data_IF_213757735627
#
_entry.id   IF_213757735627
#
_cell.length_a   1.000
_cell.length_b   1.000
_cell.length_c   1.000
_cell.angle_alpha   90.00
_cell.angle_beta   90.00
_cell.angle_gamma   90.00
#
_symmetry.space_group_name_H-M   'P 1'
#
loop_
_entity.id
_entity.type
_entity.pdbx_description
1 polymer ?
#
# COMPACT_ATOMS: atom_id res chain seq x y z
N UNK A 1 18.54 42.06 -11.18
CA UNK A 1 18.78 41.07 -12.36
C UNK A 1 17.69 41.84 -13.68
N UNK A 2 18.48 41.48 -14.73
CA UNK A 2 17.57 42.08 -15.84
C UNK A 2 15.88 41.72 -15.48
N UNK A 3 15.17 42.88 -15.82
CA UNK A 3 13.81 42.69 -16.28
C UNK A 3 12.76 42.90 -17.31
N UNK A 4 11.60 41.28 -17.21
CA UNK A 4 11.24 41.55 -18.58
C UNK A 4 9.86 41.49 -18.15
N UNK A 5 8.83 41.68 -19.31
CA UNK A 5 7.30 41.82 -19.62
C UNK A 5 7.17 40.60 -19.22
N UNK A 6 5.61 40.33 -19.13
CA UNK A 6 5.41 39.14 -19.10
C UNK A 6 5.33 38.04 -20.89
N UNK A 7 5.13 39.66 -21.90
CA UNK A 7 4.69 39.47 -22.83
C UNK A 7 5.98 38.60 -23.75
N UNK A 8 7.66 39.50 -23.40
CA UNK A 8 8.68 39.02 -23.41
C UNK A 8 9.26 37.69 -22.85
N UNK A 9 9.08 37.67 -22.06
CA UNK A 9 9.24 35.92 -20.94
C UNK A 9 8.17 35.08 -21.46
N UNK A 10 6.86 34.87 -22.17
CA UNK A 10 6.16 34.13 -22.83
C UNK A 10 7.06 33.85 -24.22
N UNK A 11 7.41 34.25 -24.58
CA UNK A 11 7.93 34.49 -26.02
C UNK A 11 9.44 33.68 -25.68
N UNK A 12 10.13 34.11 -24.79
CA UNK A 12 11.79 33.62 -24.40
C UNK A 12 11.70 32.20 -23.93
N UNK A 13 10.24 31.80 -23.14
CA UNK A 13 10.41 30.42 -22.42
C UNK A 13 9.38 29.56 -23.50
N UNK A 14 8.64 30.30 -24.59
CA UNK A 14 7.80 29.39 -25.21
C UNK A 14 6.37 28.64 -24.18
N UNK A 15 6.32 29.49 -23.49
CA UNK A 15 5.09 29.59 -22.11
C UNK A 15 4.06 30.62 -22.77
N UNK A 16 2.70 29.87 -22.42
CA UNK A 16 1.53 30.52 -22.06
C UNK A 16 1.29 32.17 -21.46
N UNK A 17 1.24 33.14 -21.50
CA UNK A 17 1.23 34.41 -20.95
C UNK A 17 0.05 33.97 -19.66
N UNK A 18 -0.86 33.24 -20.00
CA UNK A 18 -1.89 32.90 -18.38
C UNK A 18 -1.11 32.19 -17.45
N UNK A 19 -0.28 31.10 -18.09
CA UNK A 19 0.44 30.30 -16.92
C UNK A 19 1.30 31.14 -16.61
N UNK A 20 1.94 32.43 -16.58
CA UNK A 20 2.60 33.00 -15.91
C UNK A 20 2.04 34.20 -15.60
N UNK A 21 0.73 34.29 -15.40
CA UNK A 21 -0.07 35.50 -14.85
C UNK A 21 -0.51 34.69 -13.61
N UNK A 22 -0.93 33.00 -13.82
CA UNK A 22 -1.64 32.44 -12.67
C UNK A 22 -0.08 32.42 -11.94
N UNK A 23 1.13 31.70 -11.90
CA UNK A 23 2.21 31.76 -10.90
C UNK A 23 2.22 33.02 -10.29
N UNK A 24 2.15 34.60 -10.96
CA UNK A 24 2.48 35.37 -10.11
C UNK A 24 0.81 35.44 -9.46
N UNK A 25 -0.06 35.03 -9.71
CA UNK A 25 -1.19 35.21 -8.91
C UNK A 25 -1.31 34.59 -7.47
N UNK A 26 -0.89 33.02 -7.70
CA UNK A 26 -0.37 31.92 -6.49
C UNK A 26 1.23 32.44 -5.63
N UNK A 27 1.40 33.83 -6.39
CA UNK A 27 2.64 33.81 -5.33
C UNK A 27 4.09 33.36 -5.71
N UNK A 28 4.25 32.24 -6.61
CA UNK A 28 5.20 31.88 -7.10
C UNK A 28 6.53 32.75 -8.06
N UNK A 29 5.71 33.36 -8.28
CA UNK A 29 6.85 34.82 -9.22
C UNK A 29 6.10 35.93 -8.61
N UNK A 30 7.54 36.41 -8.12
CA UNK A 30 7.58 37.64 -7.62
C UNK A 30 7.66 38.72 -9.08
N UNK A 31 7.03 40.28 -9.00
CA UNK A 31 6.86 41.19 -10.13
C UNK A 31 6.92 42.48 -9.55
N UNK A 32 7.08 43.15 -10.30
CA UNK A 32 6.88 44.64 -9.66
C UNK A 32 6.51 45.59 -10.97
N UNK A 33 6.40 46.29 -10.46
CA UNK A 33 5.63 47.62 -11.80
C UNK A 33 6.87 48.30 -12.27
N UNK A 34 6.75 48.71 -13.50
CA UNK A 34 7.75 49.58 -14.06
C UNK A 34 7.44 51.09 -14.33
N UNK A 35 8.51 52.22 -14.39
CA UNK A 35 7.78 53.13 -14.82
C UNK A 35 6.76 53.68 -15.48
N UNK A 36 6.08 52.47 -16.28
CA UNK A 36 5.50 52.59 -17.31
C UNK A 36 3.99 51.99 -16.95
N UNK A 37 3.99 51.58 -15.41
CA UNK A 37 2.80 51.09 -14.62
C UNK A 37 2.85 49.59 -15.58
N UNK A 38 3.93 48.52 -16.06
CA UNK A 38 3.75 47.64 -16.26
C UNK A 38 4.08 46.66 -15.28
N UNK A 39 3.75 45.18 -15.39
CA UNK A 39 4.30 44.08 -14.25
C UNK A 39 5.13 43.76 -15.05
N UNK A 40 6.70 43.30 -14.54
CA UNK A 40 7.81 43.12 -15.30
C UNK A 40 8.95 42.31 -14.02
N UNK A 41 8.98 41.15 -14.29
CA UNK A 41 9.18 39.62 -13.34
C UNK A 41 10.58 40.26 -13.68
N UNK A 42 11.52 39.66 -12.64
CA UNK A 42 13.20 39.09 -12.49
C UNK A 42 13.21 37.92 -13.50
N UNK A 43 14.14 37.80 -14.37
CA UNK A 43 14.63 36.93 -15.02
C UNK A 43 15.09 35.39 -14.28
N UNK A 44 15.42 35.78 -12.71
CA UNK A 44 15.82 34.63 -11.66
C UNK A 44 14.37 34.32 -11.03
N UNK A 45 13.18 34.75 -11.44
CA UNK A 45 12.31 34.20 -10.77
C UNK A 45 11.00 32.88 -11.96
N UNK A 46 11.64 34.00 -13.06
CA UNK A 46 11.42 32.35 -14.57
C UNK A 46 12.64 31.64 -14.26
N UNK A 47 14.09 31.85 -14.05
CA UNK A 47 14.95 30.47 -13.80
C UNK A 47 14.47 29.37 -12.50
N UNK A 48 13.81 30.36 -11.40
CA UNK A 48 13.52 29.38 -10.46
C UNK A 48 12.34 28.63 -10.73
N UNK A 49 11.48 29.04 -11.32
CA UNK A 49 9.75 28.27 -11.64
C UNK A 49 10.06 27.33 -13.17
N UNK A 50 10.89 27.91 -13.76
CA UNK A 50 10.64 26.89 -15.25
C UNK A 50 12.12 26.78 -15.70
N UNK A 51 13.08 26.99 -14.82
CA UNK A 51 14.29 26.86 -15.15
C UNK A 51 14.89 27.34 -16.35
N UNK A 52 15.94 27.21 -16.96
CA UNK A 52 17.07 27.70 -17.89
C UNK A 52 16.25 27.60 -19.09
N UNK A 53 15.45 28.76 -19.93
CA UNK A 53 15.12 28.30 -21.16
C UNK A 53 15.33 27.69 -21.89
N UNK A 54 14.79 26.24 -22.59
CA UNK A 54 15.28 25.82 -23.80
C UNK A 54 15.32 26.33 -24.94
N UNK A 55 16.11 26.09 -25.97
CA UNK A 55 16.17 27.41 -26.88
C UNK A 55 15.40 27.40 -28.51
N UNK A 56 14.22 25.61 -28.04
CA UNK A 56 13.69 25.42 -28.99
C UNK A 56 12.09 26.52 -28.99
N UNK A 57 12.30 27.21 -29.62
CA UNK A 57 11.69 28.28 -30.36
C UNK A 57 10.06 27.85 -30.64
N UNK A 58 9.09 28.09 -30.31
CA UNK A 58 7.56 27.93 -29.91
C UNK A 58 7.37 27.08 -31.13
N UNK A 59 7.71 24.91 -31.11
CA UNK A 59 7.04 24.28 -31.60
C UNK A 59 5.33 25.02 -31.63
N UNK A 60 4.35 25.20 -32.99
CA UNK A 60 3.39 25.29 -33.23
C UNK A 60 3.16 24.29 -32.27
N UNK A 61 1.28 24.00 -32.25
CA UNK A 61 0.66 23.04 -32.08
C UNK A 61 1.20 22.22 -33.24
N UNK A 62 1.71 21.62 -33.89
CA UNK A 62 2.07 20.83 -35.09
C UNK A 62 1.15 19.56 -34.38
N UNK A 63 0.32 19.60 -35.43
CA UNK A 63 -0.67 18.44 -36.09
C UNK A 63 -0.38 17.26 -35.68
N UNK A 64 -0.32 16.62 -34.75
CA UNK A 64 -0.73 14.93 -34.92
C UNK A 64 0.21 13.97 -35.77
N UNK A 65 1.40 14.73 -35.31
CA UNK A 65 2.47 13.39 -34.95
C UNK A 65 2.94 13.02 -33.81
N UNK A 66 2.03 12.23 -33.16
CA UNK A 66 2.30 11.19 -32.22
C UNK A 66 3.99 10.67 -32.53
N UNK A 67 4.84 10.68 -32.40
CA UNK A 67 6.20 10.11 -33.07
C UNK A 67 5.67 8.25 -32.29
N UNK A 68 5.61 7.38 -33.96
CA UNK A 68 5.11 6.06 -33.95
C UNK A 68 5.77 5.52 -32.70
N UNK A 69 7.13 5.61 -31.88
CA UNK A 69 7.52 5.52 -30.97
C UNK A 69 6.98 5.44 -29.43
N UNK A 70 6.46 6.77 -29.27
CA UNK A 70 5.32 6.71 -28.19
C UNK A 70 4.34 5.95 -27.86
N UNK A 71 3.44 6.07 -28.99
CA UNK A 71 2.49 4.93 -29.57
C UNK A 71 2.93 3.19 -29.54
N UNK A 72 3.95 3.37 -29.58
CA UNK A 72 4.03 1.63 -29.23
C UNK A 72 4.25 1.58 -27.96
N UNK A 73 4.92 2.48 -27.13
CA UNK A 73 5.61 2.49 -25.88
C UNK A 73 4.06 2.32 -24.99
N UNK A 74 3.26 3.39 -25.71
CA UNK A 74 1.41 3.38 -24.93
C UNK A 74 1.03 1.98 -25.17
N UNK A 75 1.44 1.10 -26.11
CA UNK A 75 0.56 -0.17 -26.47
C UNK A 75 0.99 -0.93 -25.62
N UNK A 76 2.38 -0.61 -25.69
CA UNK A 76 3.32 -2.33 -24.13
C UNK A 76 2.95 -1.63 -22.80
N UNK A 77 2.67 -0.64 -22.37
CA UNK A 77 2.26 -0.68 -20.94
C UNK A 77 0.99 -0.74 -21.03
N UNK A 78 -0.15 -0.68 -21.95
CA UNK A 78 -1.71 -1.04 -21.91
C UNK A 78 -1.06 -2.40 -21.42
N UNK A 79 -0.60 -3.59 -22.65
CA UNK A 79 -0.61 -4.99 -22.41
C UNK A 79 0.01 -5.55 -21.00
N UNK A 80 0.90 -4.45 -20.30
CA UNK A 80 1.48 -5.19 -18.95
C UNK A 80 0.41 -4.64 -18.01
N UNK A 81 -0.32 -3.89 -18.20
CA UNK A 81 -1.69 -3.09 -17.39
C UNK A 81 -2.91 -4.58 -17.34
N UNK A 82 -2.63 -4.77 -18.57
CA UNK A 82 -3.95 -5.91 -19.25
C UNK A 82 -3.28 -7.23 -17.78
N UNK A 83 -2.10 -7.69 -18.42
CA UNK A 83 -1.33 -8.83 -17.75
C UNK A 83 -1.65 -8.09 -16.30
N UNK A 84 -1.12 -7.64 -15.87
CA UNK A 84 -0.92 -7.50 -14.20
C UNK A 84 -2.44 -7.56 -13.46
N UNK A 85 -3.89 -6.95 -14.28
CA UNK A 85 -4.95 -6.98 -14.33
C UNK A 85 -5.21 -8.44 -13.93
N UNK A 86 -5.09 -9.33 -15.14
CA UNK A 86 -5.00 -10.72 -15.33
C UNK A 86 -4.71 -11.78 -13.80
N UNK A 87 -3.24 -11.25 -13.29
CA UNK A 87 -2.38 -11.65 -12.92
C UNK A 87 -3.42 -11.68 -10.74
N UNK A 88 -3.92 -10.05 -10.77
CA UNK A 88 -4.42 -10.37 -9.80
C UNK A 88 -5.87 -10.67 -9.87
N UNK A 89 -6.69 -10.61 -10.70
CA UNK A 89 -7.48 -11.78 -10.72
C UNK A 89 -7.77 -12.87 -10.44
N UNK A 90 -6.62 -13.50 -10.87
CA UNK A 90 -6.60 -14.94 -10.81
C UNK A 90 -6.10 -15.24 -8.82
N UNK A 91 -5.53 -13.88 -8.63
CA UNK A 91 -5.41 -14.30 -7.38
C UNK A 91 -6.20 -13.72 -6.28
N UNK A 92 -7.00 -13.17 -6.67
CA UNK A 92 -8.43 -12.97 -5.77
C UNK A 92 -9.31 -13.99 -5.83
N UNK A 93 -9.33 -14.67 -7.04
CA UNK A 93 -10.05 -15.84 -7.22
C UNK A 93 -9.31 -17.24 -6.48
N UNK A 94 -8.00 -17.59 -6.53
CA UNK A 94 -7.63 -17.82 -5.42
C UNK A 94 -8.21 -17.98 -3.68
N UNK A 95 -7.82 -16.43 -3.34
CA UNK A 95 -7.99 -16.40 -1.93
C UNK A 95 -9.39 -16.41 -1.47
N UNK A 96 -10.51 -16.34 -3.24
CA UNK A 96 -12.20 -16.43 -2.49
C UNK A 96 -12.29 -17.94 -2.15
N UNK A 97 -11.73 -18.84 -3.13
CA UNK A 97 -11.65 -20.12 -3.15
C UNK A 97 -11.11 -20.88 -1.66
N UNK A 98 -10.23 -20.54 -1.46
CA UNK A 98 -9.40 -20.28 -0.03
C UNK A 98 -10.27 -20.16 1.08
N UNK A 99 -10.78 -18.60 1.31
CA UNK A 99 -12.03 -18.86 2.35
C UNK A 99 -13.14 -19.16 1.95
N UNK A 100 -13.81 -20.14 0.60
CA UNK A 100 -14.82 -20.62 0.83
C UNK A 100 -14.54 -22.23 1.63
N UNK A 101 -13.25 -22.63 1.04
CA UNK A 101 -12.46 -24.28 2.05
C UNK A 101 -12.60 -23.56 3.28
N UNK A 102 -11.83 -22.81 4.17
CA UNK A 102 -11.99 -22.56 5.77
C UNK A 102 -13.44 -22.54 6.26
N UNK A 103 -14.33 -22.05 5.45
CA UNK A 103 -15.53 -21.73 5.87
C UNK A 103 -16.40 -22.82 6.00
N UNK A 104 -16.17 -23.97 4.96
CA UNK A 104 -16.51 -24.94 5.09
C UNK A 104 -16.10 -26.03 6.35
N UNK A 105 -14.31 -25.74 6.42
CA UNK A 105 -14.17 -26.91 7.67
C UNK A 105 -14.46 -25.86 8.96
N UNK A 106 -14.70 -24.68 8.99
CA UNK A 106 -15.40 -23.79 10.11
C UNK A 106 -16.91 -24.30 10.55
N UNK A 107 -17.42 -24.84 9.85
CA UNK A 107 -19.02 -25.25 10.01
C UNK A 107 -18.93 -26.55 10.13
N UNK A 108 -18.02 -27.76 9.72
CA UNK A 108 -17.71 -28.80 9.71
C UNK A 108 -17.51 -29.41 11.51
N UNK A 109 -16.34 -27.98 11.40
CA UNK A 109 -15.70 -28.29 13.14
C UNK A 109 -17.18 -27.70 14.08
N UNK A 110 -17.88 -26.82 13.50
CA UNK A 110 -18.90 -25.99 14.47
C UNK A 110 -19.77 -27.46 14.59
N UNK A 111 -20.44 -28.16 13.52
CA UNK A 111 -21.39 -29.42 13.30
C UNK A 111 -21.00 -30.20 14.83
N UNK A 112 -19.37 -30.84 14.33
CA UNK A 112 -18.46 -31.75 15.26
C UNK A 112 -18.63 -31.84 16.64
N UNK A 113 -18.51 -30.29 16.74
CA UNK A 113 -18.22 -29.65 18.24
C UNK A 113 -20.05 -29.47 18.94
N UNK A 114 -20.92 -29.37 18.35
CA UNK A 114 -22.32 -29.13 18.36
C UNK A 114 -22.17 -27.33 19.22
N UNK A 115 -21.40 -26.49 18.47
CA UNK A 115 -21.30 -24.95 18.68
C UNK A 115 -22.77 -24.55 17.84
N UNK A 116 -22.72 -23.19 18.62
CA UNK A 116 -23.41 -22.52 17.29
C UNK A 116 -23.04 -21.51 17.08
N UNK A 117 -22.46 -20.71 15.68
CA UNK A 117 -21.26 -19.44 15.73
C UNK A 117 -22.09 -18.74 15.91
N UNK A 118 -22.29 -17.89 16.80
CA UNK A 118 -22.88 -16.06 16.98
C UNK A 118 -22.05 -15.33 15.79
N UNK A 119 -23.46 -15.39 14.95
CA UNK A 119 -23.36 -14.11 13.72
C UNK A 119 -22.53 -13.10 13.85
N UNK A 120 -21.43 -12.67 13.54
CA UNK A 120 -20.49 -11.76 13.14
C UNK A 120 -21.05 -11.12 12.04
N UNK A 121 -21.28 -9.64 12.92
CA UNK A 121 -21.99 -8.52 11.53
C UNK A 121 -20.46 -8.40 10.90
N UNK A 122 -20.50 -8.02 10.08
CA UNK A 122 -19.35 -7.24 9.17
C UNK A 122 -19.26 -6.65 9.56
N UNK A 123 -17.35 -5.34 10.67
CA UNK A 123 -17.60 -4.28 10.82
C UNK A 123 -17.32 -3.41 9.94
N UNK A 124 -18.47 -2.78 10.04
CA UNK A 124 -18.88 -1.60 8.64
C UNK A 124 -17.75 -0.51 9.06
N UNK A 125 -16.51 -0.43 9.42
CA UNK A 125 -15.84 0.55 9.72
C UNK A 125 -14.20 0.40 9.08
N UNK A 126 -14.08 1.17 8.13
CA UNK A 126 -12.58 0.93 7.97
C UNK A 126 -11.46 1.57 9.12
N UNK A 127 -10.61 1.24 9.79
CA UNK A 127 -9.52 1.79 10.41
C UNK A 127 -9.85 1.95 12.07
N UNK A 128 -9.29 1.10 12.77
CA UNK A 128 -8.37 2.01 14.23
C UNK A 128 -7.34 0.80 14.23
N UNK A 129 -6.47 1.33 14.65
CA UNK A 129 -4.94 0.53 14.65
C UNK A 129 -5.34 -0.26 15.66
N UNK A 130 -6.18 -0.72 16.18
CA UNK A 130 -5.39 -2.06 17.28
C UNK A 130 -6.48 -3.68 16.94
N UNK A 131 -6.26 -4.15 16.40
CA UNK A 131 -7.12 -5.40 15.61
C UNK A 131 -6.26 -6.46 16.22
N UNK A 132 -5.23 -6.61 17.00
CA UNK A 132 -4.30 -7.48 17.52
C UNK A 132 -4.63 -8.14 18.96
N UNK A 133 -5.72 -7.57 19.66
CA UNK A 133 -5.63 -8.34 21.24
C UNK A 133 -7.34 -8.80 21.57
N UNK A 134 -8.51 -8.65 20.46
CA UNK A 134 -9.72 -9.42 20.86
C UNK A 134 -10.16 -10.32 20.14
N UNK A 135 -9.32 -11.09 20.23
CA UNK A 135 -10.32 -12.94 19.52
C UNK A 135 -10.46 -13.62 20.62
N UNK A 136 -10.03 -13.84 21.34
CA UNK A 136 -9.65 -15.18 21.77
C UNK A 136 -10.91 -15.39 23.10
N UNK A 137 -11.17 -14.50 23.96
CA UNK A 137 -12.16 -14.30 25.20
C UNK A 137 -13.52 -14.56 24.97
N UNK A 138 -14.35 -14.32 24.20
CA UNK A 138 -15.66 -13.42 24.22
C UNK A 138 -16.84 -14.26 23.02
N UNK A 139 -16.18 -15.59 22.68
CA UNK A 139 -16.66 -16.16 21.61
C UNK A 139 -17.65 -17.74 22.35
N UNK A 140 -17.58 -18.12 23.67
CA UNK A 140 -18.21 -19.07 23.74
C UNK A 140 -19.59 -19.00 24.18
N UNK A 141 -20.56 -19.53 23.79
CA UNK A 141 -21.75 -19.74 24.71
C UNK A 141 -22.03 -21.70 24.82
N UNK A 142 -21.45 -22.65 25.14
CA UNK A 142 -21.57 -23.83 25.34
C UNK A 142 -23.17 -23.92 25.76
N UNK A 143 -23.83 -24.65 24.94
CA UNK A 143 -25.62 -24.76 25.22
C UNK A 143 -25.67 -26.16 26.00
N UNK A 144 -25.76 -26.14 27.51
CA UNK A 144 -25.77 -27.26 28.46
C UNK A 144 -26.81 -28.26 27.87
N UNK A 145 -26.82 -29.22 27.86
CA UNK A 145 -26.99 -30.49 27.10
C UNK A 145 -27.54 -30.58 29.02
N UNK A 146 -29.19 -30.97 29.40
CA UNK A 146 -28.80 -31.52 30.69
C UNK A 146 -29.08 -32.94 30.86
N UNK A 147 -28.86 -33.84 31.90
CA UNK A 147 -29.02 -35.16 32.01
C UNK A 147 -27.66 -35.79 31.68
N UNK A 148 -27.35 -36.84 32.54
CA UNK A 148 -27.84 -37.83 33.56
C UNK A 148 -26.43 -38.13 34.36
N UNK A 149 -26.20 -37.91 35.96
CA UNK A 149 -25.84 -38.89 37.12
C UNK A 149 -24.63 -39.04 36.89
N UNK A 150 -23.80 -38.95 38.61
CA UNK A 150 -22.07 -38.96 38.99
C UNK A 150 -22.18 -40.71 38.81
N UNK A 151 -21.03 -40.99 38.27
CA UNK A 151 -20.54 -42.16 38.60
C UNK A 151 -19.34 -42.31 39.49
N UNK A 152 -18.89 -42.61 40.58
CA UNK A 152 -17.90 -42.27 41.86
C UNK A 152 -16.98 -43.50 41.41
N UNK A 153 -15.25 -42.58 41.51
CA UNK A 153 -14.14 -43.75 42.62
C UNK A 153 -13.26 -43.99 41.26
N UNK A 154 -12.19 -43.33 41.63
CA UNK A 154 -10.76 -43.89 41.94
C UNK A 154 -9.82 -43.64 41.12
N UNK A 155 -8.86 -43.39 41.45
CA UNK A 155 -7.65 -42.83 40.57
C UNK A 155 -6.65 -44.09 40.51
N UNK A 156 -6.45 -45.52 39.08
CA UNK A 156 -5.12 -46.08 38.82
C UNK A 156 -4.47 -45.43 37.98
N UNK A 157 -3.39 -45.43 38.37
CA UNK A 157 -2.28 -44.36 37.65
C UNK A 157 -1.83 -45.31 36.37
N UNK A 158 -1.18 -43.98 35.36
CA UNK A 158 -0.37 -44.76 34.20
C UNK A 158 0.69 -43.53 34.37
N UNK A 159 1.56 -44.49 34.45
CA UNK A 159 2.89 -43.82 33.91
C UNK A 159 3.18 -43.26 32.67
N UNK A 160 4.18 -41.88 32.50
CA UNK A 160 4.13 -41.52 31.00
C UNK A 160 5.81 -41.18 31.53
N UNK A 161 6.66 -41.38 30.77
CA UNK A 161 8.22 -40.72 31.01
C UNK A 161 8.46 -39.49 30.54
N UNK A 162 9.01 -38.43 31.57
CA UNK A 162 9.59 -37.05 31.18
C UNK A 162 10.57 -37.50 30.43
N UNK A 163 10.41 -37.48 28.60
CA UNK A 163 11.45 -37.55 27.86
C UNK A 163 11.60 -35.92 27.39
N UNK A 164 13.16 -35.10 28.41
CA UNK A 164 12.96 -34.16 28.17
C UNK A 164 13.12 -33.55 26.88
N UNK A 165 12.45 -32.11 26.81
CA UNK A 165 12.87 -31.04 25.45
C UNK A 165 14.06 -30.64 24.90
N UNK A 166 14.21 -30.71 24.36
CA UNK A 166 15.48 -29.86 23.78
C UNK A 166 15.17 -28.56 24.08
N UNK A 167 16.44 -28.20 24.59
CA UNK A 167 16.66 -26.60 25.15
C UNK A 167 17.11 -25.98 23.90
N UNK A 168 16.18 -24.32 23.60
CA UNK A 168 16.77 -23.88 23.00
C UNK A 168 18.06 -23.15 23.13
N UNK A 169 18.70 -23.10 22.01
CA UNK A 169 20.41 -22.85 22.36
C UNK A 169 20.93 -21.78 21.56
N UNK A 170 20.71 -20.49 21.96
CA UNK A 170 21.24 -19.06 21.17
C UNK A 170 22.30 -19.13 20.34
N UNK A 171 22.29 -18.13 19.55
CA UNK A 171 23.26 -18.23 18.35
C UNK A 171 24.81 -18.74 19.13
N UNK A 172 25.16 -18.13 20.72
CA UNK A 172 26.14 -18.45 21.24
C UNK A 172 26.56 -19.56 21.57
N UNK A 173 25.54 -20.54 21.80
CA UNK A 173 25.52 -21.48 22.16
C UNK A 173 26.06 -22.66 21.12
N UNK A 174 26.27 -22.05 20.23
CA UNK A 174 26.54 -23.22 18.37
C UNK A 174 28.14 -22.80 18.21
N UNK A 175 28.10 -22.23 18.47
CA UNK A 175 30.02 -21.41 18.51
C UNK A 175 30.93 -21.97 19.46
N UNK A 176 30.72 -22.14 20.58
CA UNK A 176 31.52 -22.82 21.84
C UNK A 176 31.18 -24.03 21.58
N UNK A 177 30.39 -24.85 21.25
CA UNK A 177 30.56 -26.28 21.11
C UNK A 177 31.42 -26.62 19.51
N UNK A 178 31.00 -25.75 18.59
CA UNK A 178 32.77 -25.71 17.31
C UNK A 178 33.86 -26.01 17.78
N UNK A 179 34.03 -25.00 18.90
CA UNK A 179 35.53 -24.57 19.26
C UNK A 179 35.99 -26.17 20.25
N UNK A 180 35.45 -26.68 20.76
CA UNK A 180 35.21 -27.64 21.98
C UNK A 180 35.05 -28.81 21.50
N UNK A 181 35.10 -28.95 20.19
CA UNK A 181 34.38 -30.24 19.48
C UNK A 181 36.03 -30.72 18.79
N UNK A 182 36.82 -30.14 18.60
CA UNK A 182 38.11 -30.77 17.55
C UNK A 182 39.37 -30.75 18.47
N UNK A 183 39.06 -32.23 19.12
CA UNK A 183 39.93 -32.51 19.75
C UNK A 183 40.13 -33.99 19.65
#
# INVERSE_FOLDING_TARGET
>A
MPKFTVAELAKKYGIARTSIYDRMKNGSISYEIDAKNRKVIDFSEMQRVYGTPDSKAYSQPDSTQTDNTTIELYKQLIEELRHDKSVAEERERRMYKEIDQLKDKIDSLTLSLGYTPKEIQPDSQPDSRNEQTRTTTDLQEIVHIEQVQPIENKPIQQTSKIQPEPKKRGLFGRVLQAVLSDD
#
